data_IF_567772325156
#
_entry.id   IF_567772325156
#
_cell.length_a   1.000
_cell.length_b   1.000
_cell.length_c   1.000
_cell.angle_alpha   90.00
_cell.angle_beta   90.00
_cell.angle_gamma   90.00
#
_symmetry.space_group_name_H-M   'P 1'
#
loop_
_entity.id
_entity.type
_entity.pdbx_description
1 polymer ?
#
# COMPACT_ATOMS: atom_id res chain seq x y z
N UNK A 1 -30.95 35.07 22.49
CA UNK A 1 -30.04 33.94 21.88
C UNK A 1 -29.15 34.14 20.87
N UNK A 2 -27.57 34.64 20.98
CA UNK A 2 -26.99 35.25 19.85
C UNK A 2 -26.54 34.09 18.70
N UNK A 3 -27.74 34.03 17.49
CA UNK A 3 -27.56 33.22 16.64
C UNK A 3 -26.36 32.63 15.65
N UNK A 4 -25.43 34.20 15.81
CA UNK A 4 -24.13 34.22 15.37
C UNK A 4 -23.21 32.80 15.66
N UNK A 5 -23.48 33.39 17.29
CA UNK A 5 -22.07 32.16 17.67
C UNK A 5 -22.92 30.95 17.76
N UNK A 6 -23.99 30.43 17.64
CA UNK A 6 -24.26 29.10 17.45
C UNK A 6 -23.64 28.86 15.81
N UNK A 7 -23.88 29.32 14.67
CA UNK A 7 -23.42 28.96 13.70
C UNK A 7 -22.00 28.86 13.63
N UNK A 8 -20.86 29.37 14.35
CA UNK A 8 -19.89 29.82 14.01
C UNK A 8 -19.44 28.75 15.16
N UNK A 9 -19.79 28.02 16.58
CA UNK A 9 -19.64 26.64 17.20
C UNK A 9 -20.11 25.87 16.26
N UNK A 10 -21.20 25.69 15.44
CA UNK A 10 -21.73 24.54 14.91
C UNK A 10 -20.25 24.28 14.19
N UNK A 11 -19.95 25.49 13.11
CA UNK A 11 -19.39 25.60 11.85
C UNK A 11 -17.57 24.47 12.19
N UNK A 12 -17.15 24.86 13.82
CA UNK A 12 -16.04 24.66 13.95
C UNK A 12 -16.11 23.05 15.27
N UNK A 13 -17.33 22.88 15.50
CA UNK A 13 -17.83 21.33 16.22
C UNK A 13 -17.51 20.33 14.44
N UNK A 14 -17.98 21.18 13.36
CA UNK A 14 -18.33 20.37 12.27
C UNK A 14 -16.45 20.05 11.64
N UNK A 15 -15.98 20.89 11.49
CA UNK A 15 -14.41 21.40 11.59
C UNK A 15 -13.39 19.95 12.57
N UNK A 16 -13.81 19.62 13.51
CA UNK A 16 -13.26 19.21 14.70
C UNK A 16 -13.82 17.81 14.56
N UNK A 17 -14.78 17.56 14.19
CA UNK A 17 -15.82 16.09 14.01
C UNK A 17 -15.03 15.06 12.16
N UNK A 18 -14.47 16.56 11.41
CA UNK A 18 -13.73 15.58 10.42
C UNK A 18 -12.38 15.06 10.97
N UNK A 19 -12.87 13.45 11.36
CA UNK A 19 -11.64 12.84 11.39
C UNK A 19 -10.58 12.38 10.52
N UNK A 20 -9.07 12.17 10.92
CA UNK A 20 -8.51 11.78 10.18
C UNK A 20 -8.72 10.36 9.36
N UNK A 21 -8.81 10.12 7.78
CA UNK A 21 -8.79 8.89 7.07
C UNK A 21 -7.78 8.46 7.00
N UNK A 22 -7.66 7.30 7.87
CA UNK A 22 -6.53 6.37 7.70
C UNK A 22 -6.62 5.67 6.52
N UNK A 23 -6.00 5.72 5.82
CA UNK A 23 -5.37 5.27 4.59
C UNK A 23 -4.48 3.90 4.91
N UNK A 24 -4.96 3.04 5.59
CA UNK A 24 -4.16 1.91 5.43
C UNK A 24 -3.91 1.02 4.69
N UNK A 25 -2.75 0.53 4.15
CA UNK A 25 -2.07 -0.34 3.28
C UNK A 25 -2.43 -1.81 3.61
N UNK A 26 -2.64 -2.77 3.39
CA UNK A 26 -1.83 -4.24 3.87
C UNK A 26 -1.41 -4.52 2.51
N UNK A 27 -0.20 -4.63 2.70
CA UNK A 27 0.55 -5.02 2.16
C UNK A 27 1.41 -6.76 2.41
N UNK A 28 1.36 -7.65 1.52
CA UNK A 28 2.66 -8.10 1.18
C UNK A 28 3.65 -8.48 1.21
N UNK A 29 4.89 -9.59 0.97
CA UNK A 29 6.13 -9.81 0.66
C UNK A 29 6.80 -11.27 -0.21
N UNK A 30 7.30 -11.04 -0.82
CA UNK A 30 7.83 -12.63 -1.43
C UNK A 30 8.88 -12.13 -1.47
N UNK A 31 9.58 -13.27 -1.00
CA UNK A 31 11.28 -13.93 -1.21
C UNK A 31 11.24 -15.32 -1.67
N UNK A 32 12.47 -15.23 -2.06
CA UNK A 32 13.07 -16.69 -2.66
C UNK A 32 14.53 -16.42 -2.87
N UNK A 33 15.04 -17.64 -3.80
CA UNK A 33 16.42 -18.14 -4.75
C UNK A 33 15.61 -18.61 -5.37
N UNK A 34 16.78 -18.27 -6.59
CA UNK A 34 16.84 -19.20 -8.01
C UNK A 34 18.22 -19.38 -8.39
N UNK A 35 17.86 -20.27 -8.87
CA UNK A 35 19.58 -21.54 -8.94
C UNK A 35 20.24 -20.72 -10.21
N UNK A 36 19.25 -20.08 -11.09
CA UNK A 36 20.51 -19.07 -12.10
C UNK A 36 20.13 -17.31 -11.67
N UNK A 37 21.44 -16.67 -11.03
CA UNK A 37 21.39 -16.02 -10.24
C UNK A 37 21.87 -14.58 -11.12
N UNK A 38 22.29 -14.60 -12.17
CA UNK A 38 22.78 -13.16 -12.89
C UNK A 38 21.76 -13.00 -14.21
N UNK A 39 21.39 -11.98 -14.33
CA UNK A 39 20.22 -11.71 -15.37
C UNK A 39 18.73 -12.24 -15.94
N UNK A 40 18.35 -13.11 -14.14
CA UNK A 40 17.31 -13.52 -14.42
C UNK A 40 16.52 -12.60 -13.57
N UNK A 41 14.98 -12.51 -13.70
CA UNK A 41 13.97 -12.21 -13.18
C UNK A 41 12.77 -13.08 -12.75
N UNK A 42 12.11 -12.31 -11.95
CA UNK A 42 10.65 -13.45 -11.47
C UNK A 42 9.61 -12.72 -11.43
N UNK A 43 8.76 -13.26 -12.31
CA UNK A 43 7.17 -12.66 -12.71
C UNK A 43 6.56 -12.92 -11.57
N UNK A 44 5.94 -11.69 -11.03
CA UNK A 44 5.05 -12.20 -9.96
C UNK A 44 3.47 -11.46 -9.86
N UNK A 45 2.97 -12.30 -9.78
CA UNK A 45 1.25 -11.60 -10.75
C UNK A 45 0.11 -12.24 -9.33
N UNK A 46 -0.83 -11.90 -9.65
CA UNK A 46 -1.81 -12.29 -9.18
C UNK A 46 -3.43 -12.54 -9.86
N UNK A 47 -4.40 -12.73 -9.61
CA UNK A 47 -5.89 -13.24 -10.11
C UNK A 47 -6.62 -12.41 -10.19
N UNK A 48 -6.06 -11.23 -9.98
CA UNK A 48 -7.05 -9.35 -9.38
C UNK A 48 -5.80 -8.46 -10.94
N UNK A 49 -5.29 -8.92 -11.53
CA UNK A 49 -4.47 -8.43 -12.63
C UNK A 49 -3.37 -7.44 -12.05
N UNK A 50 -2.86 -7.90 -10.88
CA UNK A 50 -1.43 -7.08 -10.73
C UNK A 50 -0.30 -8.43 -11.06
N UNK A 51 0.91 -7.76 -12.41
CA UNK A 51 1.71 -8.67 -12.15
C UNK A 51 2.83 -7.15 -12.51
N UNK A 52 4.07 -7.65 -11.70
CA UNK A 52 5.65 -7.47 -12.02
C UNK A 52 6.63 -8.02 -11.70
N UNK A 53 7.21 -7.82 -12.71
CA UNK A 53 9.05 -8.17 -12.64
C UNK A 53 9.85 -7.71 -11.73
N UNK A 54 10.49 -8.98 -10.97
CA UNK A 54 11.82 -8.24 -9.67
C UNK A 54 12.82 -9.11 -10.08
N UNK A 55 13.80 -8.06 -10.37
CA UNK A 55 15.40 -8.36 -10.73
C UNK A 55 15.98 -9.84 -9.82
N UNK A 56 16.58 -10.58 -10.34
CA UNK A 56 17.55 -11.69 -8.86
C UNK A 56 18.75 -10.95 -8.97
N UNK A 57 19.38 -11.09 -8.02
CA UNK A 57 20.89 -10.26 -7.67
C UNK A 57 21.38 -11.41 -7.75
N UNK A 58 22.83 -10.58 -8.16
CA UNK A 58 23.90 -11.87 -8.13
C UNK A 58 24.16 -13.21 -7.38
N UNK A 59 23.43 -13.19 -6.62
CA UNK A 59 23.95 -14.40 -5.55
C UNK A 59 22.23 -15.16 -5.35
N UNK A 60 21.73 -15.28 -6.52
CA UNK A 60 20.00 -15.76 -6.93
C UNK A 60 19.21 -15.30 -6.29
N UNK A 61 19.08 -14.37 -5.08
CA UNK A 61 17.99 -13.83 -4.21
C UNK A 61 17.47 -12.88 -5.32
N UNK A 62 16.23 -13.00 -4.77
CA UNK A 62 14.60 -11.97 -5.57
C UNK A 62 13.72 -11.62 -3.92
N UNK A 63 13.74 -10.14 -3.93
CA UNK A 63 12.72 -9.19 -2.83
C UNK A 63 11.48 -9.03 -3.68
N UNK A 64 10.16 -9.44 -3.33
CA UNK A 64 9.44 -8.51 -3.55
C UNK A 64 8.46 -7.79 -3.35
N UNK A 65 8.60 -6.59 -2.32
CA UNK A 65 7.43 -5.96 -1.61
C UNK A 65 6.90 -4.78 -1.52
N UNK A 66 5.86 -4.63 -0.89
CA UNK A 66 4.42 -3.98 -0.74
C UNK A 66 3.85 -4.57 -2.01
N UNK A 67 3.68 -5.73 -1.48
CA UNK A 67 2.63 -6.40 -2.90
C UNK A 67 1.11 -6.04 -2.30
N UNK A 68 0.30 -5.83 -3.28
CA UNK A 68 -1.23 -5.63 -3.00
C UNK A 68 -1.64 -6.98 -2.40
N UNK A 69 -2.48 -7.38 -1.49
CA UNK A 69 -3.21 -8.80 -0.65
C UNK A 69 -4.55 -8.63 -1.93
N UNK A 70 -4.39 -9.71 -2.61
CA UNK A 70 -5.39 -10.55 -3.40
C UNK A 70 -4.89 -11.59 -3.98
N UNK A 71 -6.25 -12.59 -4.25
CA UNK A 71 -6.23 -13.44 -4.95
C UNK A 71 -5.63 -13.42 -6.42
#
# INVERSE_FOLDING_TARGET
MNRSIQKRALALALVVAMGSVHAQSTTGSIVGSVGQGSGTSVLVENNSGFSREVPVDARGRYTAGNLPLGT
#
